data_IF_853349706544
#
_entry.id   IF_853349706544
#
_cell.length_a   1.000
_cell.length_b   1.000
_cell.length_c   1.000
_cell.angle_alpha   90.00
_cell.angle_beta   90.00
_cell.angle_gamma   90.00
#
_symmetry.space_group_name_H-M   'P 1'
#
loop_
_entity.id
_entity.type
_entity.pdbx_description
1 polymer ?
#
# COMPACT_ATOMS: atom_id res chain seq x y z
N UNK A 1 2.33 -3.13 0.89
CA UNK A 1 0.25 -2.89 0.29
C UNK A 1 0.94 -1.79 -0.59
N UNK A 2 0.43 -1.45 -1.92
CA UNK A 2 0.39 -0.24 -2.47
C UNK A 2 -0.85 1.04 -2.30
N UNK A 3 -0.29 2.08 -3.52
CA UNK A 3 -2.06 3.17 -3.36
C UNK A 3 -2.39 2.91 -5.08
N UNK A 4 -3.88 2.83 -4.62
CA UNK A 4 -4.46 2.58 -5.96
C UNK A 4 -4.52 3.84 -7.31
N UNK A 5 -4.04 3.42 -8.13
CA UNK A 5 -4.23 4.54 -9.38
C UNK A 5 -5.09 3.74 -10.37
N UNK A 6 -6.26 4.44 -10.47
CA UNK A 6 -7.65 4.46 -11.51
C UNK A 6 -7.22 4.97 -13.00
N UNK A 7 -6.23 5.92 -12.72
CA UNK A 7 -6.40 6.46 -14.40
C UNK A 7 -5.02 5.08 -15.35
N UNK A 8 -4.06 4.65 -14.55
CA UNK A 8 -3.10 3.88 -15.01
C UNK A 8 -4.32 2.20 -15.37
N UNK A 9 -5.10 2.11 -14.55
CA UNK A 9 -6.04 1.02 -14.78
C UNK A 9 -7.19 1.24 -15.99
N UNK A 10 -7.34 2.21 -16.57
CA UNK A 10 -8.22 2.64 -17.10
C UNK A 10 -7.67 2.28 -18.30
N UNK A 11 -8.43 1.33 -20.02
CA UNK A 11 -8.02 0.94 -20.97
C UNK A 11 -8.67 2.52 -21.58
N UNK A 12 -7.76 2.53 -22.85
CA UNK A 12 -7.24 3.70 -23.98
C UNK A 12 -8.55 4.71 -23.93
N UNK A 13 -9.33 4.06 -24.20
CA UNK A 13 -11.09 5.10 -24.97
C UNK A 13 -11.63 5.21 -23.36
N UNK A 14 -11.38 4.90 -22.21
CA UNK A 14 -11.93 5.52 -20.63
C UNK A 14 -10.92 6.52 -20.46
N UNK A 15 -9.22 6.06 -20.56
CA UNK A 15 -8.27 7.27 -20.17
C UNK A 15 -8.25 8.67 -20.97
N UNK A 16 -9.14 8.48 -22.24
CA UNK A 16 -9.16 9.69 -23.25
C UNK A 16 -10.39 10.82 -22.24
N UNK A 17 -11.42 10.37 -21.64
CA UNK A 17 -12.19 10.85 -20.90
C UNK A 17 -11.88 10.84 -19.03
N UNK A 18 -10.82 10.90 -18.79
CA UNK A 18 -10.28 10.95 -17.32
C UNK A 18 -9.21 12.02 -17.48
N UNK A 19 -9.81 13.08 -16.23
CA UNK A 19 -8.42 13.50 -16.13
C UNK A 19 -7.90 13.53 -14.72
N UNK A 20 -6.74 13.84 -14.53
CA UNK A 20 -5.97 14.09 -12.85
C UNK A 20 -6.30 15.30 -12.37
N UNK A 21 -6.99 15.30 -11.23
CA UNK A 21 -7.11 16.16 -10.41
C UNK A 21 -5.62 16.87 -9.80
N UNK A 22 -5.51 17.90 -9.52
CA UNK A 22 -4.33 17.92 -8.40
C UNK A 22 -5.15 18.87 -7.32
N UNK A 23 -4.00 18.52 -5.73
CA UNK A 23 -4.51 19.43 -4.98
C UNK A 23 -3.44 20.39 -4.23
N UNK A 24 -4.39 21.75 -4.54
CA UNK A 24 -3.07 22.59 -3.84
C UNK A 24 -2.62 22.91 -4.95
N UNK A 25 -2.16 22.25 -5.94
CA UNK A 25 -0.88 22.22 -7.23
C UNK A 25 -0.17 20.94 -7.01
N UNK A 26 -0.67 20.23 -6.22
CA UNK A 26 0.35 18.31 -6.06
C UNK A 26 -0.67 17.84 -6.81
N UNK A 27 0.68 16.86 -7.97
CA UNK A 27 -0.36 15.68 -9.21
C UNK A 27 0.06 14.87 -8.19
N UNK A 28 -0.93 14.06 -8.94
CA UNK A 28 -1.01 12.07 -8.18
C UNK A 28 0.42 11.26 -9.04
N UNK A 29 1.24 11.89 -8.63
CA UNK A 29 2.50 11.13 -8.95
C UNK A 29 2.92 9.95 -8.15
N UNK A 30 3.69 9.41 -8.34
CA UNK A 30 4.28 8.08 -7.70
C UNK A 30 4.71 8.84 -6.22
N UNK A 31 6.02 9.61 -6.38
CA UNK A 31 6.54 10.04 -5.10
C UNK A 31 5.14 10.85 -4.76
N UNK A 32 4.81 11.66 -5.09
CA UNK A 32 3.55 12.59 -4.23
C UNK A 32 2.79 11.79 -3.36
N UNK A 33 2.29 10.08 -4.37
CA UNK A 33 1.65 9.30 -3.16
C UNK A 33 1.96 8.87 -2.10
N UNK A 34 3.53 8.53 -2.43
CA UNK A 34 4.22 7.93 -1.43
C UNK A 34 4.62 8.57 -0.49
N UNK A 35 5.43 9.47 -0.45
CA UNK A 35 5.64 10.81 0.23
C UNK A 35 4.24 11.41 1.16
N UNK A 36 3.01 10.88 0.82
CA UNK A 36 1.45 11.79 1.27
C UNK A 36 1.58 12.95 0.89
N UNK A 37 2.21 13.83 0.17
CA UNK A 37 1.82 14.83 0.09
C UNK A 37 0.81 15.42 -0.53
N UNK A 38 0.07 14.38 -1.68
CA UNK A 38 -0.84 13.94 -2.59
C UNK A 38 -2.16 13.38 -1.62
N UNK A 39 -2.32 14.21 -0.36
CA UNK A 39 -3.78 13.97 0.95
C UNK A 39 -5.18 14.33 0.10
N UNK A 40 -6.28 14.42 0.71
CA UNK A 40 -6.26 13.13 1.12
C UNK A 40 -6.92 11.75 0.02
N UNK A 41 -6.26 12.21 -1.44
CA UNK A 41 -7.11 11.44 -2.28
C UNK A 41 -5.87 10.04 -2.13
N UNK A 42 -4.72 10.23 -2.11
CA UNK A 42 -4.00 9.00 -1.97
C UNK A 42 -4.05 8.39 -0.79
N UNK A 43 -4.74 7.01 -0.80
CA UNK A 43 -4.87 6.04 0.31
C UNK A 43 -4.01 4.70 0.30
N UNK A 44 -3.45 4.41 1.18
CA UNK A 44 -2.72 2.95 1.53
C UNK A 44 -3.80 2.15 1.61
N UNK A 45 -3.49 0.41 0.99
CA UNK A 45 -4.50 -0.36 1.41
C UNK A 45 -3.36 -1.43 2.14
N UNK A 46 -4.64 -1.77 2.92
CA UNK A 46 -3.79 -2.78 3.81
C UNK A 46 -4.56 -4.59 4.17
N UNK A 47 -3.65 -5.25 4.14
CA UNK A 47 -4.37 -6.63 4.62
C UNK A 47 -4.54 -6.85 6.00
N UNK A 48 -5.65 -7.18 6.32
CA UNK A 48 -5.31 -7.74 7.73
C UNK A 48 -5.30 -9.66 8.32
N UNK A 49 -4.24 -10.15 8.58
CA UNK A 49 -4.07 -11.34 8.79
C UNK A 49 -4.07 -11.39 10.39
N UNK A 50 -5.29 -12.37 10.82
CA UNK A 50 -5.26 -13.18 12.15
C UNK A 50 -3.84 -13.55 12.79
N UNK A 51 -3.52 -13.15 13.31
CA UNK A 51 -2.27 -14.36 13.96
C UNK A 51 -2.46 -15.01 14.53
N UNK A 52 -3.48 -15.77 15.11
CA UNK A 52 -3.78 -17.25 16.15
C UNK A 52 -3.54 -17.99 14.61
N UNK A 53 -4.63 -17.37 13.70
CA UNK A 53 -4.35 -18.48 12.21
C UNK A 53 -3.24 -18.44 11.56
N UNK A 54 -2.52 -17.42 12.03
CA UNK A 54 -1.16 -17.46 10.84
C UNK A 54 -0.57 -18.52 11.13
N UNK A 55 -0.22 -18.34 12.98
CA UNK A 55 0.20 -19.47 13.76
C UNK A 55 0.20 -21.25 13.49
N UNK A 56 -1.09 -21.20 13.31
CA UNK A 56 -1.86 -22.44 13.47
C UNK A 56 -1.98 -23.07 11.52
N UNK A 57 -2.38 -22.25 10.45
CA UNK A 57 -2.22 -22.51 9.19
C UNK A 57 -0.56 -22.19 8.59
N UNK A 58 -0.05 -23.42 8.46
CA UNK A 58 0.90 -23.21 7.48
C UNK A 58 1.08 -22.92 6.09
N UNK A 59 -0.34 -23.15 5.10
CA UNK A 59 -0.86 -22.37 4.00
C UNK A 59 -1.16 -20.95 3.99
N UNK A 60 -1.45 -21.03 5.13
CA UNK A 60 -1.41 -19.02 5.31
C UNK A 60 -0.40 -18.29 5.65
N UNK A 61 0.27 -18.80 6.23
CA UNK A 61 2.01 -18.42 6.80
C UNK A 61 2.58 -18.53 5.29
N UNK A 62 2.99 -19.28 4.43
CA UNK A 62 3.14 -19.45 3.30
C UNK A 62 2.82 -18.37 1.91
N UNK A 63 1.31 -18.54 2.07
CA UNK A 63 1.01 -17.51 1.37
C UNK A 63 1.05 -16.30 1.48
N UNK A 64 1.27 -15.32 3.23
CA UNK A 64 1.26 -14.32 3.64
C UNK A 64 2.64 -14.01 3.25
N UNK A 65 3.38 -15.06 3.65
CA UNK A 65 4.89 -14.22 3.46
C UNK A 65 5.46 -14.59 2.02
N UNK A 66 4.92 -15.37 0.89
CA UNK A 66 4.79 -14.86 -0.52
C UNK A 66 4.82 -13.52 -0.78
N UNK A 67 3.16 -13.13 -0.65
CA UNK A 67 2.81 -12.30 -0.89
C UNK A 67 3.80 -10.87 -0.55
N UNK A 68 3.82 -10.93 0.29
CA UNK A 68 4.79 -9.77 1.01
C UNK A 68 6.11 -9.50 0.85
N UNK A 69 6.52 -10.75 0.20
CA UNK A 69 7.93 -10.88 -0.31
C UNK A 69 8.05 -10.31 -2.31
N UNK A 70 6.77 -10.89 -2.51
CA UNK A 70 7.16 -10.32 -3.93
C UNK A 70 5.63 -8.71 -4.53
N UNK A 71 5.26 -8.81 -3.54
CA UNK A 71 4.64 -7.34 -3.34
C UNK A 71 5.30 -5.74 -4.28
N UNK A 72 6.36 -6.20 -4.27
CA UNK A 72 7.08 -4.77 -4.88
C UNK A 72 7.07 -4.82 -6.36
N UNK A 73 7.54 -6.22 -6.51
CA UNK A 73 7.67 -6.06 -7.93
C UNK A 73 6.16 -6.50 -9.16
N UNK A 74 5.41 -6.94 -8.24
CA UNK A 74 4.23 -7.04 -8.82
C UNK A 74 3.25 -6.07 -9.46
N UNK A 75 3.00 -5.28 -8.28
CA UNK A 75 2.49 -3.62 -7.87
C UNK A 75 2.49 -2.88 -9.22
N UNK A 76 3.37 -2.77 -10.07
CA UNK A 76 3.36 -1.83 -11.63
C UNK A 76 2.70 -2.94 -12.16
N UNK A 77 2.63 -4.07 -12.35
CA UNK A 77 1.87 -4.31 -13.06
C UNK A 77 -0.26 -4.75 -12.78
N UNK A 78 -0.13 -3.62 -12.02
CA UNK A 78 -1.46 -4.23 -10.91
C UNK A 78 -2.44 -2.90 -10.99
N UNK A 79 -1.61 -1.76 -11.25
CA UNK A 79 -1.99 -0.86 -11.74
C UNK A 79 -1.87 -0.48 -10.75
N UNK A 80 -1.24 -0.01 -9.27
CA UNK A 80 -0.81 0.24 -7.92
C UNK A 80 0.54 1.28 -7.94
N UNK A 81 0.70 2.18 -7.38
CA UNK A 81 1.84 2.67 -6.81
C UNK A 81 2.11 1.91 -5.85
N UNK A 82 3.75 1.45 -6.20
CA UNK A 82 4.18 0.43 -5.28
C UNK A 82 4.64 1.55 -3.81
N UNK A 83 4.79 1.03 -2.34
CA UNK A 83 5.33 1.55 -1.89
C UNK A 83 6.73 1.91 -2.12
N UNK A 84 7.93 2.43 -1.33
CA UNK A 84 9.36 2.23 -0.88
C UNK A 84 9.90 0.82 -0.55
N UNK A 85 10.96 0.49 -1.31
CA UNK A 85 11.69 -0.69 -0.81
C UNK A 85 11.94 -0.99 0.31
N UNK A 86 12.12 0.22 1.18
CA UNK A 86 12.76 0.21 2.56
C UNK A 86 11.34 -0.25 3.43
N UNK A 87 9.94 0.47 2.87
CA UNK A 87 8.59 0.25 3.51
C UNK A 87 8.28 -1.49 3.24
N UNK A 88 8.85 -2.07 2.57
CA UNK A 88 8.01 -3.54 2.09
C UNK A 88 9.48 -3.89 3.22
N UNK A 89 10.65 -3.58 3.26
CA UNK A 89 11.29 -4.35 4.53
C UNK A 89 10.79 -4.41 5.85
N UNK A 90 10.19 -2.82 6.32
CA UNK A 90 9.27 -2.77 7.36
C UNK A 90 8.30 -3.69 7.59
N UNK A 91 7.48 -4.05 6.67
CA UNK A 91 6.68 -5.01 6.52
C UNK A 91 7.33 -6.04 7.17
N UNK A 92 8.03 -6.79 6.02
CA UNK A 92 8.42 -8.15 6.15
C UNK A 92 9.28 -8.39 8.02
N UNK A 93 10.26 -7.49 8.01
CA UNK A 93 10.46 -7.00 9.72
C UNK A 93 9.12 -7.72 10.39
N UNK A 94 8.06 -6.70 10.31
CA UNK A 94 6.68 -6.91 11.28
C UNK A 94 6.17 -8.57 10.73
N UNK A 95 6.20 -8.94 9.85
CA UNK A 95 5.43 -9.68 9.92
C UNK A 95 6.24 -11.24 10.71
N UNK A 96 7.51 -11.12 10.27
CA UNK A 96 8.82 -12.22 10.82
C UNK A 96 8.62 -12.28 12.13
N UNK A 97 8.29 -10.83 13.19
CA UNK A 97 8.68 -10.37 14.43
C UNK A 97 7.17 -11.03 15.11
N UNK A 98 5.74 -10.92 14.23
CA UNK A 98 4.36 -11.52 14.67
C UNK A 98 3.69 -10.26 15.37
N UNK A 99 4.62 -8.72 14.70
CA UNK A 99 4.32 -7.35 15.26
C UNK A 99 2.66 -6.85 15.14
N UNK A 100 1.55 -7.07 16.15
CA UNK A 100 0.46 -6.60 16.18
C UNK A 100 -0.21 -5.56 15.73
N UNK A 101 -1.39 -5.14 15.86
CA UNK A 101 -2.00 -3.79 15.99
C UNK A 101 -2.27 -3.31 14.45
N UNK A 102 -3.04 -1.71 14.23
CA UNK A 102 -3.14 -0.85 13.39
C UNK A 102 -2.31 -0.36 13.31
N UNK A 103 -1.47 -0.19 11.79
CA UNK A 103 -0.55 1.01 11.91
C UNK A 103 -1.15 2.95 11.66
N UNK A 104 -2.43 2.80 11.65
CA UNK A 104 -3.23 3.56 12.07
C UNK A 104 -4.50 3.55 13.51
N UNK A 105 -3.35 3.06 14.34
CA UNK A 105 -4.25 2.77 15.97
C UNK A 105 -5.91 2.94 15.88
N UNK A 106 -6.20 2.49 14.50
CA UNK A 106 -7.85 2.34 14.50
C UNK A 106 -8.40 3.40 13.86
N UNK A 107 -7.93 4.82 13.66
CA UNK A 107 -7.89 6.30 12.96
C UNK A 107 -8.13 6.12 11.34
N UNK A 108 -8.85 5.63 10.44
CA UNK A 108 -8.79 6.02 9.32
C UNK A 108 -8.22 6.85 8.44
N UNK A 109 -8.90 7.93 9.13
CA UNK A 109 -8.51 9.49 9.02
C UNK A 109 -7.39 10.25 9.18
N UNK A 110 -6.18 9.33 9.78
CA UNK A 110 -4.72 9.94 9.81
C UNK A 110 -4.35 10.35 8.52
N UNK A 111 -3.41 11.41 8.41
CA UNK A 111 -2.99 12.07 7.50
C UNK A 111 -0.97 11.38 7.27
N UNK A 112 -0.63 11.00 8.26
CA UNK A 112 0.92 10.55 8.22
C UNK A 112 0.94 9.30 6.76
N UNK A 113 1.97 9.69 6.08
CA UNK A 113 2.17 8.66 5.43
C UNK A 113 2.76 7.65 5.81
N UNK A 114 2.59 6.22 5.44
CA UNK A 114 2.46 5.01 5.64
C UNK A 114 4.23 4.86 6.13
N UNK A 115 5.11 5.25 5.62
CA UNK A 115 6.12 4.68 5.49
C UNK A 115 6.60 5.25 7.00
N UNK A 116 6.36 6.55 7.55
CA UNK A 116 6.57 6.91 8.40
C UNK A 116 5.58 6.40 9.95
N UNK A 117 4.92 5.43 9.72
CA UNK A 117 4.88 4.80 11.05
C UNK A 117 5.07 3.21 10.67
N UNK A 118 5.80 2.45 9.66
CA UNK A 118 6.39 1.62 9.94
C UNK A 118 7.81 1.13 10.50
N UNK A 119 7.43 2.47 11.22
CA UNK A 119 9.17 2.35 12.28
C UNK A 119 8.60 1.90 13.55
#
# INVERSE_FOLDING_TARGET
>A
MGIGNYYTAADDEVRDQLSSVSIDGVAPTLENAQNGSYTPLARPLFIYVNLESLEENEDLEEFVSYYVENAYEIMPRTFFYRLTEDDYESVRHRLETRTTGSLYEGDPFREEPVGELLD
#
